data_IF_327282582615
#
_entry.id   IF_327282582615
#
_cell.length_a   1.000
_cell.length_b   1.000
_cell.length_c   1.000
_cell.angle_alpha   90.00
_cell.angle_beta   90.00
_cell.angle_gamma   90.00
#
_symmetry.space_group_name_H-M   'P 1'
#
loop_
_entity.id
_entity.type
_entity.pdbx_description
1 polymer ?
#
# COMPACT_ATOMS: atom_id res chain seq x y z
N UNK A 1 -42.45 -12.60 30.90
CA UNK A 1 -41.85 -12.50 30.42
C UNK A 1 -42.23 -13.58 28.82
N UNK A 2 -41.94 -12.82 27.68
CA UNK A 2 -42.34 -13.01 26.81
C UNK A 2 -41.30 -14.63 26.17
N UNK A 3 -41.85 -14.99 24.76
CA UNK A 3 -40.92 -16.32 24.84
C UNK A 3 -39.61 -15.65 24.14
N UNK A 4 -38.42 -16.36 24.67
CA UNK A 4 -37.22 -15.55 23.49
C UNK A 4 -37.65 -16.81 21.90
N UNK A 5 -38.12 -15.94 20.97
CA UNK A 5 -38.36 -16.76 19.79
C UNK A 5 -36.84 -16.91 19.20
N UNK A 6 -35.82 -18.22 19.22
CA UNK A 6 -34.91 -18.21 18.42
C UNK A 6 -34.66 -17.93 17.32
N UNK A 7 -33.96 -17.63 16.69
CA UNK A 7 -34.41 -17.36 15.17
C UNK A 7 -33.87 -18.52 14.45
N UNK A 8 -34.71 -18.96 13.28
CA UNK A 8 -34.43 -20.15 12.38
C UNK A 8 -33.76 -20.13 11.37
N UNK A 9 -33.34 -18.31 10.98
CA UNK A 9 -32.51 -18.00 9.75
C UNK A 9 -31.35 -17.10 10.67
N UNK A 10 -30.80 -17.62 9.61
CA UNK A 10 -28.97 -17.04 10.26
C UNK A 10 -28.43 -16.12 8.92
N UNK A 11 -27.62 -14.93 9.43
CA UNK A 11 -27.69 -14.43 8.90
C UNK A 11 -25.59 -13.68 9.02
N UNK A 12 -24.65 -14.23 7.79
CA UNK A 12 -23.22 -13.66 8.20
C UNK A 12 -22.91 -13.19 6.62
N UNK A 13 -21.29 -12.68 7.09
CA UNK A 13 -21.08 -11.97 5.96
C UNK A 13 -19.34 -12.27 5.67
N UNK A 14 -18.73 -11.85 4.49
CA UNK A 14 -17.39 -12.14 4.22
C UNK A 14 -17.31 -10.76 3.40
N UNK A 15 -16.18 -9.73 3.57
CA UNK A 15 -15.44 -9.30 2.61
C UNK A 15 -15.08 -10.02 1.48
N UNK A 16 -15.35 -9.67 -0.07
CA UNK A 16 -14.82 -10.33 -0.97
C UNK A 16 -13.55 -9.47 -1.76
N UNK A 17 -13.98 -7.89 -1.78
CA UNK A 17 -13.12 -7.19 -2.70
C UNK A 17 -13.35 -6.01 -1.58
N UNK A 18 -12.09 -5.24 -1.99
CA UNK A 18 -11.44 -3.68 -1.41
C UNK A 18 -11.45 -2.87 -2.39
N UNK A 19 -12.01 -1.86 -2.12
CA UNK A 19 -12.00 -0.64 -3.52
C UNK A 19 -11.57 0.50 -2.52
N UNK A 20 -11.05 1.38 -3.30
CA UNK A 20 -10.83 3.01 -2.89
C UNK A 20 -12.07 3.76 -1.88
N UNK A 21 -13.23 3.71 -2.43
CA UNK A 21 -14.42 3.69 -2.01
C UNK A 21 -15.67 3.30 -1.71
N UNK A 22 -15.38 1.69 -1.18
CA UNK A 22 -15.88 0.80 -0.92
C UNK A 22 -15.83 -1.03 -0.86
N UNK A 23 -16.57 -1.74 -0.52
CA UNK A 23 -16.11 -2.84 -0.50
C UNK A 23 -17.12 -3.72 -1.41
N UNK A 24 -17.34 -5.07 -2.00
CA UNK A 24 -18.09 -5.54 -2.23
C UNK A 24 -17.81 -7.05 -1.11
N UNK A 25 -19.08 -7.38 -0.65
CA UNK A 25 -19.53 -7.94 0.37
C UNK A 25 -20.11 -8.89 0.12
N UNK A 26 -19.80 -10.42 0.47
CA UNK A 26 -21.10 -11.59 0.57
C UNK A 26 -21.75 -11.84 1.39
N UNK A 27 -23.00 -11.29 1.60
CA UNK A 27 -23.83 -11.71 2.33
C UNK A 27 -24.92 -13.00 2.27
N UNK A 28 -24.46 -14.11 3.38
CA UNK A 28 -24.82 -15.52 3.75
C UNK A 28 -26.09 -15.69 4.43
N UNK A 29 -27.29 -15.82 3.62
CA UNK A 29 -28.43 -16.33 4.36
C UNK A 29 -28.37 -17.89 4.26
N UNK A 30 -29.20 -18.00 5.74
CA UNK A 30 -29.01 -19.97 5.73
C UNK A 30 -30.52 -20.14 6.69
N UNK A 31 -31.73 -21.06 6.15
CA UNK A 31 -32.11 -21.34 7.59
C UNK A 31 -32.22 -22.76 7.49
N UNK A 32 -31.90 -23.35 8.08
CA UNK A 32 -31.78 -25.15 7.96
C UNK A 32 -33.09 -26.07 8.57
N UNK A 33 -33.93 -25.33 8.64
CA UNK A 33 -35.28 -25.68 9.03
C UNK A 33 -35.93 -25.46 8.25
N UNK A 34 -35.83 -24.62 7.31
CA UNK A 34 -37.00 -23.95 5.80
C UNK A 34 -37.11 -25.09 4.81
N UNK A 35 -38.10 -26.11 4.52
CA UNK A 35 -38.20 -27.09 3.63
C UNK A 35 -37.42 -26.46 2.18
N UNK A 36 -36.83 -26.93 1.12
CA UNK A 36 -36.63 -26.22 0.14
C UNK A 36 -37.98 -26.67 -0.93
N UNK A 37 -38.20 -26.22 -2.13
CA UNK A 37 -38.02 -24.92 -2.26
C UNK A 37 -37.43 -23.39 -1.32
N UNK A 38 -36.45 -23.00 -1.08
CA UNK A 38 -36.67 -21.89 0.18
C UNK A 38 -36.11 -20.35 -0.70
N UNK A 39 -37.20 -19.48 -0.57
CA UNK A 39 -37.03 -18.27 -1.13
C UNK A 39 -36.51 -17.20 -0.02
N UNK A 40 -35.00 -16.92 0.03
CA UNK A 40 -34.27 -15.43 1.14
C UNK A 40 -34.76 -14.05 0.53
N UNK A 41 -35.11 -13.56 1.01
CA UNK A 41 -35.26 -11.98 0.93
C UNK A 41 -34.38 -11.29 1.97
N UNK A 42 -33.64 -10.38 1.15
CA UNK A 42 -32.46 -9.61 2.23
C UNK A 42 -33.35 -8.49 2.38
N UNK A 43 -33.11 -7.40 3.78
CA UNK A 43 -33.91 -6.50 3.91
C UNK A 43 -32.60 -5.46 4.54
N UNK A 44 -32.42 -4.23 3.70
CA UNK A 44 -31.79 -2.87 3.87
C UNK A 44 -32.61 -3.02 5.57
N UNK A 45 -31.57 -1.29 6.24
CA UNK A 45 -32.06 -1.02 7.74
C UNK A 45 -33.57 0.04 7.59
N UNK A 46 -33.92 0.16 6.59
CA UNK A 46 -35.29 1.27 6.61
C UNK A 46 -36.16 -0.01 5.75
N UNK A 47 -36.20 -1.09 5.99
CA UNK A 47 -37.18 -1.85 5.44
C UNK A 47 -37.40 -2.04 3.84
N UNK A 48 -36.73 -1.69 3.05
CA UNK A 48 -36.24 -2.17 1.76
C UNK A 48 -35.79 -3.39 1.93
N UNK A 49 -36.51 -4.24 0.27
CA UNK A 49 -35.67 -5.32 0.36
C UNK A 49 -34.76 -4.90 -0.62
N UNK A 50 -33.40 -5.66 -0.49
CA UNK A 50 -32.27 -5.19 -1.66
C UNK A 50 -32.06 -6.18 -2.36
N UNK A 51 -32.69 -7.64 -2.08
CA UNK A 51 -31.86 -8.65 -2.99
C UNK A 51 -33.36 -9.81 -2.60
N UNK A 52 -33.09 -10.69 -3.18
CA UNK A 52 -34.14 -11.90 -3.31
C UNK A 52 -34.31 -13.44 -4.18
N UNK A 53 -33.91 -14.09 -3.73
CA UNK A 53 -32.62 -15.41 -4.00
C UNK A 53 -33.60 -17.14 -3.75
N UNK A 54 -34.10 -17.57 -4.71
CA UNK A 54 -34.80 -19.11 -4.54
C UNK A 54 -33.84 -19.80 -4.23
N UNK A 55 -33.83 -20.57 -3.84
CA UNK A 55 -32.96 -22.17 -3.70
C UNK A 55 -33.61 -23.43 -3.72
N UNK A 56 -33.30 -24.47 -4.21
CA UNK A 56 -34.10 -25.73 -4.84
C UNK A 56 -33.57 -26.78 -3.55
N UNK A 57 -32.66 -26.21 -2.98
CA UNK A 57 -31.84 -27.06 -2.17
C UNK A 57 -32.09 -26.30 -0.48
N UNK A 58 -31.46 -27.20 0.44
CA UNK A 58 -31.14 -26.31 1.88
C UNK A 58 -29.85 -25.68 2.20
N UNK A 59 -29.34 -25.37 0.78
CA UNK A 59 -28.13 -24.45 0.63
C UNK A 59 -28.71 -23.17 1.55
N UNK A 60 -27.59 -22.43 1.63
CA UNK A 60 -27.28 -21.40 1.92
C UNK A 60 -27.58 -20.42 0.44
N UNK A 61 -28.29 -18.90 0.69
CA UNK A 61 -28.30 -18.01 -0.27
C UNK A 61 -27.25 -17.28 0.02
N UNK A 62 -26.07 -16.67 -1.03
CA UNK A 62 -25.36 -15.75 -1.12
C UNK A 62 -26.07 -14.96 -2.30
N UNK A 63 -25.34 -13.71 -1.36
CA UNK A 63 -26.00 -12.02 -1.93
C UNK A 63 -24.51 -11.42 -2.19
N UNK A 64 -24.18 -10.72 -2.94
CA UNK A 64 -23.17 -10.08 -3.45
C UNK A 64 -23.87 -8.18 -3.13
N UNK A 65 -23.40 -7.75 -2.11
CA UNK A 65 -23.29 -6.23 -2.21
C UNK A 65 -22.20 -5.02 -2.27
N UNK A 66 -22.48 -4.38 -2.81
CA UNK A 66 -21.21 -3.35 -2.98
C UNK A 66 -21.84 -2.25 -1.83
N UNK A 67 -21.06 -1.93 -0.65
CA UNK A 67 -20.89 -1.15 0.56
C UNK A 67 -20.00 0.59 0.37
N UNK A 68 -20.58 1.45 -0.17
CA UNK A 68 -19.57 2.64 0.18
C UNK A 68 -19.32 2.96 1.26
N UNK A 69 -18.26 3.91 1.30
CA UNK A 69 -18.05 4.61 2.47
C UNK A 69 -18.91 5.72 2.85
N UNK A 70 -19.87 6.49 1.50
CA UNK A 70 -20.82 7.35 1.51
C UNK A 70 -21.96 6.70 2.24
N UNK A 71 -22.07 5.22 2.13
CA UNK A 71 -23.54 4.81 3.83
C UNK A 71 -22.98 5.05 4.37
N UNK A 72 -24.27 5.80 4.92
CA UNK A 72 -24.77 6.19 6.34
C UNK A 72 -24.43 4.94 7.12
N UNK A 73 -24.31 5.43 8.32
CA UNK A 73 -24.20 3.99 9.68
C UNK A 73 -25.69 3.50 9.78
N UNK A 74 -26.35 4.13 9.87
CA UNK A 74 -28.21 3.58 9.78
C UNK A 74 -28.52 2.74 8.94
N UNK A 75 -27.53 2.84 7.36
CA UNK A 75 -27.58 1.91 6.09
C UNK A 75 -27.32 0.83 6.09
N UNK A 76 -26.16 0.60 7.17
CA UNK A 76 -25.09 -0.41 6.81
C UNK A 76 -26.09 -1.76 8.11
N UNK A 77 -27.18 -1.73 8.19
CA UNK A 77 -28.18 -3.00 8.80
C UNK A 77 -28.99 -3.86 7.83
N UNK A 78 -28.57 -5.41 8.08
CA UNK A 78 -29.23 -6.27 7.27
C UNK A 78 -29.86 -7.47 7.57
N UNK A 79 -30.88 -7.55 7.21
CA UNK A 79 -31.62 -8.56 7.71
C UNK A 79 -32.33 -9.98 6.87
N UNK A 80 -32.22 -11.36 7.22
CA UNK A 80 -32.90 -11.82 6.30
C UNK A 80 -33.97 -12.79 6.46
N UNK A 81 -35.27 -12.58 5.40
CA UNK A 81 -36.05 -13.72 5.84
C UNK A 81 -36.44 -14.88 5.00
N UNK A 82 -36.99 -15.77 5.63
CA UNK A 82 -36.66 -17.27 4.77
C UNK A 82 -38.44 -17.36 4.40
N UNK A 83 -38.22 -17.73 3.29
CA UNK A 83 -40.24 -18.43 2.84
C UNK A 83 -39.95 -19.70 1.90
N UNK A 84 -40.92 -20.23 2.80
CA UNK A 84 -41.13 -22.04 1.63
C UNK A 84 -42.65 -22.36 1.97
N UNK A 85 -42.84 -23.27 1.28
CA UNK A 85 -43.78 -23.95 0.96
C UNK A 85 -44.88 -23.82 1.93
N UNK A 86 -43.85 -24.10 3.62
CA UNK A 86 -44.81 -24.34 4.82
C UNK A 86 -45.07 -22.46 5.46
N UNK A 87 -44.15 -21.69 4.84
CA UNK A 87 -44.85 -20.09 5.12
C UNK A 87 -43.41 -19.70 5.32
N UNK A 88 -44.18 -18.26 6.36
CA UNK A 88 -42.97 -17.49 5.97
C UNK A 88 -42.24 -17.96 7.41
N UNK A 89 -40.25 -17.94 7.31
CA UNK A 89 -40.17 -18.18 8.93
C UNK A 89 -39.87 -16.82 9.56
N UNK A 90 -38.99 -16.81 10.50
CA UNK A 90 -38.81 -16.34 11.61
C UNK A 90 -37.45 -15.25 11.01
N UNK A 91 -37.13 -14.35 10.76
CA UNK A 91 -36.26 -13.46 10.24
C UNK A 91 -35.15 -13.45 11.01
N UNK A 92 -33.74 -13.01 10.62
CA UNK A 92 -32.65 -13.45 11.26
C UNK A 92 -32.54 -12.18 12.18
N UNK A 93 -31.48 -12.28 13.10
CA UNK A 93 -31.31 -11.44 13.59
C UNK A 93 -30.34 -9.95 13.04
N UNK A 94 -30.15 -8.75 12.96
CA UNK A 94 -29.83 -7.68 12.20
C UNK A 94 -28.20 -8.03 12.54
N UNK A 95 -28.13 -7.90 10.99
CA UNK A 95 -26.35 -7.69 10.92
C UNK A 95 -26.11 -6.43 10.58
N UNK A 96 -25.61 -5.96 11.64
CA UNK A 96 -24.90 -4.40 11.66
C UNK A 96 -23.41 -4.64 11.31
N UNK A 97 -23.41 -3.65 10.14
CA UNK A 97 -22.11 -3.47 9.50
C UNK A 97 -21.11 -2.24 10.13
N UNK A 98 -20.47 -2.31 10.78
CA UNK A 98 -19.46 -1.11 11.54
C UNK A 98 -18.47 -0.69 10.30
N UNK A 99 -18.59 0.83 9.65
CA UNK A 99 -17.62 0.98 8.73
C UNK A 99 -16.05 1.13 9.15
N UNK A 100 -16.01 1.36 10.82
CA UNK A 100 -15.19 1.65 11.81
C UNK A 100 -14.12 0.62 11.65
N UNK A 101 -14.51 -0.83 11.54
CA UNK A 101 -13.77 -1.42 11.35
C UNK A 101 -12.87 -2.12 9.92
N UNK A 102 -13.27 -1.39 9.27
CA UNK A 102 -12.57 -1.16 7.71
C UNK A 102 -12.29 0.29 7.72
N UNK A 103 -11.77 1.27 8.54
CA UNK A 103 -10.63 2.34 8.42
C UNK A 103 -9.75 2.23 8.91
N UNK A 104 -8.43 1.45 8.02
CA UNK A 104 -7.28 1.19 8.57
C UNK A 104 -6.33 1.98 8.06
N UNK A 105 -5.73 2.63 9.47
CA UNK A 105 -4.68 3.79 8.91
C UNK A 105 -3.45 3.27 8.69
N UNK A 106 -2.60 4.07 7.67
CA UNK A 106 -1.52 3.79 6.85
C UNK A 106 -0.73 3.07 7.70
N UNK A 107 -0.22 2.07 7.20
CA UNK A 107 1.04 1.61 8.24
C UNK A 107 1.98 2.19 7.58
N UNK A 108 3.46 1.86 8.40
CA UNK A 108 4.51 2.17 8.56
C UNK A 108 4.97 2.19 7.01
N UNK A 109 5.57 3.29 6.66
CA UNK A 109 6.04 3.41 4.62
C UNK A 109 7.49 3.63 4.44
N UNK A 110 7.05 2.60 3.73
CA UNK A 110 9.08 1.79 3.30
C UNK A 110 8.81 2.76 2.16
N UNK A 111 10.40 3.90 1.90
CA UNK A 111 10.55 3.88 0.51
C UNK A 111 12.16 3.51 0.51
N UNK A 112 12.40 3.25 -1.07
CA UNK A 112 13.83 3.05 -1.66
C UNK A 112 14.35 3.99 -2.42
N UNK A 113 15.31 4.98 -2.54
CA UNK A 113 15.81 5.54 -3.47
C UNK A 113 17.04 4.74 -3.96
N UNK A 114 17.28 4.70 -5.51
CA UNK A 114 18.16 4.30 -6.26
C UNK A 114 18.50 4.99 -6.89
N UNK A 115 19.87 5.76 -7.16
CA UNK A 115 20.65 6.67 -7.63
C UNK A 115 21.15 5.64 -9.22
N UNK A 116 21.02 6.02 -10.59
CA UNK A 116 21.24 5.71 -11.50
C UNK A 116 22.14 6.33 -12.57
N UNK A 117 22.66 5.95 -12.88
CA UNK A 117 23.66 6.39 -14.28
C UNK A 117 23.71 5.66 -15.26
N UNK A 118 22.45 6.60 -16.59
CA UNK A 118 21.97 6.26 -17.87
C UNK A 118 22.84 6.81 -18.77
N UNK A 119 23.00 6.33 -20.42
CA UNK A 119 23.58 6.95 -20.98
C UNK A 119 22.80 8.59 -20.80
N UNK A 120 21.68 8.82 -20.73
CA UNK A 120 20.38 10.03 -20.57
C UNK A 120 21.10 10.63 -19.72
N UNK A 121 21.89 10.43 -18.81
CA UNK A 121 22.67 11.22 -17.85
C UNK A 121 22.32 10.71 -16.09
N UNK A 122 22.58 11.01 -15.34
CA UNK A 122 22.09 10.53 -13.73
C UNK A 122 20.86 10.66 -13.57
N UNK A 123 19.60 9.70 -12.97
CA UNK A 123 18.35 9.60 -12.47
C UNK A 123 18.37 9.31 -11.04
N UNK A 124 17.58 9.73 -10.64
CA UNK A 124 17.13 8.93 -9.17
C UNK A 124 15.68 8.11 -9.32
N UNK A 125 15.21 6.88 -9.12
CA UNK A 125 14.25 6.21 -8.97
C UNK A 125 13.94 5.82 -7.84
N UNK A 126 13.16 6.43 -7.18
CA UNK A 126 12.19 6.28 -5.78
C UNK A 126 10.81 5.37 -6.12
N UNK A 127 10.37 4.30 -5.07
CA UNK A 127 9.40 3.40 -5.17
C UNK A 127 9.04 3.68 -2.94
N UNK A 128 8.06 3.96 -3.14
CA UNK A 128 7.24 4.10 -1.90
C UNK A 128 6.20 3.19 -2.03
N UNK A 129 5.89 2.37 -0.24
CA UNK A 129 4.92 1.25 -0.43
C UNK A 129 4.30 1.11 0.86
N UNK A 130 3.45 1.31 1.48
CA UNK A 130 2.78 0.97 2.18
C UNK A 130 2.39 -1.00 2.52
N UNK A 131 2.53 -1.49 3.42
CA UNK A 131 1.91 -2.85 3.61
C UNK A 131 0.65 -3.34 4.09
N UNK A 132 0.10 -1.70 4.58
CA UNK A 132 -1.45 -1.67 4.84
C UNK A 132 -2.12 -0.26 5.29
N UNK A 133 -3.46 -0.41 4.66
CA UNK A 133 -4.46 0.64 5.00
C UNK A 133 -5.51 1.10 3.99
N UNK A 134 -6.45 1.57 4.55
CA UNK A 134 -7.31 1.56 3.32
C UNK A 134 -7.23 2.63 2.57
N UNK A 135 -7.33 2.13 1.12
CA UNK A 135 -7.39 2.50 -0.16
C UNK A 135 -8.43 4.04 -0.27
N UNK A 136 -8.40 4.72 -0.99
CA UNK A 136 -7.63 5.07 -1.82
C UNK A 136 -6.40 5.86 -0.77
N UNK A 137 -5.14 5.44 -1.03
CA UNK A 137 -3.98 5.68 -0.59
C UNK A 137 -2.82 6.68 -1.70
N UNK A 138 -2.61 7.80 -1.38
CA UNK A 138 -1.94 8.78 -2.34
C UNK A 138 -0.72 8.68 -1.86
N UNK A 139 -0.17 9.00 -2.62
CA UNK A 139 1.36 8.88 -2.64
C UNK A 139 2.13 9.90 -2.84
N UNK A 140 2.89 10.72 -1.96
CA UNK A 140 3.13 11.83 -2.57
C UNK A 140 4.76 12.20 -2.44
N UNK A 141 5.74 12.80 -3.07
CA UNK A 141 6.79 12.96 -2.40
C UNK A 141 7.37 14.45 -2.40
N UNK A 142 7.77 14.70 -1.14
CA UNK A 142 7.88 15.73 0.26
C UNK A 142 8.94 16.73 -0.11
N UNK A 143 9.35 17.78 -0.05
CA UNK A 143 10.33 18.42 0.25
C UNK A 143 10.41 18.71 1.21
N UNK A 144 11.90 19.20 1.92
CA UNK A 144 11.87 19.53 3.15
C UNK A 144 11.55 20.76 3.74
N UNK A 145 11.39 21.60 2.92
CA UNK A 145 10.59 22.55 3.02
C UNK A 145 8.98 22.79 2.79
N UNK A 146 8.35 21.55 2.80
CA UNK A 146 7.22 21.01 2.85
C UNK A 146 6.08 21.11 1.44
N UNK A 147 6.98 21.54 0.35
CA UNK A 147 6.48 21.87 -1.31
C UNK A 147 5.98 20.40 -1.51
N UNK A 148 5.19 19.63 -2.31
CA UNK A 148 4.89 17.91 -2.75
C UNK A 148 5.47 18.47 -4.09
N UNK A 149 6.34 17.73 -5.03
CA UNK A 149 6.32 17.73 -5.90
C UNK A 149 5.89 17.32 -6.90
N UNK A 150 5.31 16.15 -6.30
CA UNK A 150 4.53 15.12 -7.30
C UNK A 150 3.90 14.40 -6.26
N UNK A 151 2.78 13.12 -6.72
CA UNK A 151 1.84 12.83 -6.67
C UNK A 151 1.65 11.96 -7.15
N UNK A 152 0.71 10.23 -6.71
CA UNK A 152 0.42 9.09 -7.39
C UNK A 152 -0.48 8.17 -6.72
N UNK A 153 -1.52 8.03 -7.69
CA UNK A 153 -2.72 6.99 -6.43
C UNK A 153 -2.64 5.41 -7.51
N UNK A 154 -1.61 4.76 -7.07
CA UNK A 154 -1.38 3.29 -7.83
C UNK A 154 -2.64 2.62 -7.49
N UNK A 155 -3.16 1.66 -7.99
CA UNK A 155 -3.98 0.68 -7.87
C UNK A 155 -3.51 0.34 -6.52
N UNK A 156 -4.59 -0.88 -5.48
CA UNK A 156 -4.62 -0.71 -3.89
C UNK A 156 -3.06 -2.16 -3.91
N UNK A 157 -2.31 -2.07 -2.81
CA UNK A 157 -1.31 -2.88 -2.89
C UNK A 157 0.24 -2.15 -3.38
N UNK A 158 -0.38 -1.84 -4.81
CA UNK A 158 0.92 -1.36 -5.83
C UNK A 158 1.45 -0.13 -5.45
N UNK A 159 3.28 -0.50 -5.57
CA UNK A 159 4.04 0.78 -5.07
C UNK A 159 3.76 1.81 -5.96
N UNK A 160 3.90 3.20 -5.41
CA UNK A 160 4.03 4.52 -6.18
C UNK A 160 5.57 4.66 -6.55
N UNK A 161 5.74 4.75 -7.71
CA UNK A 161 7.17 4.54 -8.63
C UNK A 161 7.18 5.95 -9.25
N UNK A 162 8.45 6.93 -8.72
CA UNK A 162 8.57 8.16 -9.32
C UNK A 162 10.28 7.99 -9.60
N UNK A 163 10.26 8.87 -11.12
CA UNK A 163 12.03 9.19 -11.77
C UNK A 163 11.57 10.31 -11.96
N UNK A 164 12.72 11.06 -12.05
CA UNK A 164 13.31 12.22 -12.44
C UNK A 164 15.05 12.14 -12.54
N UNK A 165 15.52 13.41 -13.26
CA UNK A 165 16.48 13.36 -13.83
C UNK A 165 17.23 14.30 -12.48
N UNK A 166 18.76 14.15 -12.38
CA UNK A 166 19.39 14.95 -11.00
C UNK A 166 19.35 16.33 -11.26
N UNK A 167 19.49 17.14 -10.87
CA UNK A 167 19.51 18.71 -10.74
C UNK A 167 21.14 19.09 -10.69
N UNK A 168 21.39 20.05 -10.47
CA UNK A 168 22.97 20.53 -9.88
C UNK A 168 22.78 21.18 -8.47
N UNK A 169 21.70 20.97 -7.49
CA UNK A 169 21.60 21.01 -6.34
C UNK A 169 21.42 19.62 -5.84
N UNK A 170 21.64 19.67 -4.83
CA UNK A 170 20.66 18.55 -3.65
C UNK A 170 19.60 18.89 -3.19
N UNK A 171 18.87 17.66 -3.40
CA UNK A 171 17.65 17.73 -2.64
C UNK A 171 17.27 17.23 -0.76
N UNK A 172 16.42 17.60 0.18
CA UNK A 172 16.22 16.69 1.05
C UNK A 172 14.40 15.83 0.64
N UNK A 173 14.91 14.43 0.16
CA UNK A 173 13.20 14.34 -0.35
C UNK A 173 12.30 13.08 0.96
N UNK A 174 11.08 13.11 0.83
CA UNK A 174 10.52 11.50 1.69
C UNK A 174 9.48 11.25 0.46
N UNK A 175 8.85 10.06 1.06
CA UNK A 175 8.02 10.10 -0.05
C UNK A 175 6.97 10.24 1.54
N UNK A 176 5.50 10.70 1.68
CA UNK A 176 4.30 10.58 2.22
C UNK A 176 2.76 9.66 1.44
N UNK A 177 2.76 9.27 2.89
CA UNK A 177 1.32 8.11 2.01
C UNK A 177 0.19 8.43 3.37
N UNK A 178 -1.20 8.98 2.58
CA UNK A 178 -1.99 9.10 3.29
C UNK A 178 -3.31 8.66 2.52
N UNK A 179 -4.26 8.56 3.52
CA UNK A 179 -5.74 8.09 3.10
C UNK A 179 -6.90 9.34 4.13
N UNK A 180 -7.62 8.83 4.33
CA UNK A 180 -8.75 9.84 5.05
C UNK A 180 -8.64 9.64 6.09
N UNK A 181 -7.71 8.88 6.96
CA UNK A 181 -7.77 8.53 8.45
C UNK A 181 -6.23 8.98 8.60
N UNK A 182 -5.04 8.88 7.75
CA UNK A 182 -4.02 9.30 8.22
C UNK A 182 -2.96 9.10 7.90
N UNK A 183 -1.82 10.15 8.06
CA UNK A 183 -0.67 10.08 7.25
C UNK A 183 0.53 9.54 7.52
N UNK A 184 1.27 9.09 7.11
CA UNK A 184 2.79 8.30 7.25
C UNK A 184 3.60 9.16 6.59
N UNK A 185 4.59 9.07 7.01
CA UNK A 185 6.32 9.67 6.19
C UNK A 185 7.55 8.65 6.32
N UNK A 186 8.13 8.59 5.41
CA UNK A 186 9.84 7.75 5.47
C UNK A 186 10.53 8.98 6.16
N UNK A 187 11.65 8.42 6.42
CA UNK A 187 12.36 9.43 6.59
C UNK A 187 12.83 10.28 5.48
N UNK A 188 13.49 12.11 5.94
CA UNK A 188 13.96 12.36 4.72
C UNK A 188 15.36 11.95 4.60
N UNK A 189 15.55 11.79 3.24
CA UNK A 189 17.08 10.88 2.29
C UNK A 189 17.39 12.27 1.94
N UNK A 190 18.96 12.42 1.40
CA UNK A 190 19.12 13.18 0.45
C UNK A 190 19.25 12.93 -0.92
N UNK A 191 19.17 13.29 -2.04
CA UNK A 191 19.02 13.39 -3.35
C UNK A 191 20.82 14.23 -3.87
N UNK A 192 21.68 13.71 -4.40
CA UNK A 192 22.92 14.51 -4.78
C UNK A 192 22.92 15.22 -5.98
N UNK A 193 23.52 15.85 -6.03
CA UNK A 193 23.25 16.57 -7.42
C UNK A 193 23.76 15.67 -8.45
N UNK A 194 23.59 15.76 -9.65
CA UNK A 194 23.98 15.47 -10.86
C UNK A 194 25.46 15.47 -11.65
N UNK A 195 26.15 16.62 -11.35
CA UNK A 195 27.59 17.05 -11.77
C UNK A 195 27.94 16.91 -10.21
N UNK A 196 29.33 15.62 -10.58
CA UNK A 196 30.67 15.71 -9.45
C UNK A 196 31.05 17.30 -9.68
N UNK A 197 31.87 17.79 -8.39
CA UNK A 197 32.28 19.39 -8.21
C UNK A 197 33.72 18.72 -9.10
N UNK A 198 33.94 19.81 -9.77
CA UNK A 198 35.16 19.25 -11.00
C UNK A 198 36.54 19.82 -10.46
N UNK A 199 36.51 19.90 -8.87
CA UNK A 199 37.68 19.94 -7.85
C UNK A 199 38.40 18.68 -7.77
N UNK A 200 38.14 17.28 -7.80
CA UNK A 200 38.87 15.98 -7.29
C UNK A 200 39.96 15.79 -8.78
N UNK A 201 39.90 15.88 -9.76
CA UNK A 201 40.68 15.71 -10.79
C UNK A 201 42.22 16.20 -11.13
N UNK A 202 42.78 17.34 -10.09
CA UNK A 202 43.96 17.76 -10.15
C UNK A 202 44.84 17.54 -8.93
N UNK A 203 45.11 16.18 -8.82
CA UNK A 203 46.54 15.86 -8.11
C UNK A 203 46.86 14.46 -8.04
N UNK A 204 47.28 13.91 -9.51
CA UNK A 204 47.58 12.37 -9.36
C UNK A 204 48.54 12.91 -11.05
N UNK A 205 49.59 13.76 -11.32
CA UNK A 205 50.69 14.17 -12.29
C UNK A 205 51.50 14.89 -11.69
N UNK A 206 52.30 14.92 -10.50
CA UNK A 206 53.55 15.19 -10.07
C UNK A 206 54.55 14.27 -9.31
N UNK A 207 54.98 13.00 -10.47
CA UNK A 207 56.33 12.76 -9.65
C UNK A 207 56.46 11.79 -10.96
N UNK A 208 56.87 11.89 -12.12
CA UNK A 208 57.55 10.87 -12.49
C UNK A 208 59.24 11.96 -13.53
N UNK A 209 59.44 13.03 -13.04
CA UNK A 209 60.71 13.13 -13.38
C UNK A 209 62.07 13.68 -12.07
N UNK A 210 62.61 12.50 -11.96
CA UNK A 210 64.14 12.64 -11.68
C UNK A 210 64.57 11.55 -11.59
N UNK A 211 65.33 10.62 -12.71
CA UNK A 211 66.44 10.08 -11.99
C UNK A 211 67.23 10.08 -13.54
N UNK A 212 67.93 11.16 -13.42
CA UNK A 212 69.52 10.47 -14.62
C UNK A 212 70.49 11.32 -13.83
N UNK A 213 71.55 10.93 -14.02
CA UNK A 213 73.10 11.03 -14.16
C UNK A 213 73.57 11.14 -12.64
N UNK A 214 73.49 10.02 -11.89
CA UNK A 214 76.18 10.97 -11.37
C UNK A 214 76.79 9.28 -11.85
N UNK A 215 77.53 9.86 -12.35
CA UNK A 215 78.69 9.04 -13.65
C UNK A 215 79.70 8.21 -12.35
N UNK A 216 79.54 7.34 -13.72
CA UNK A 216 81.19 6.31 -13.16
C UNK A 216 82.43 7.24 -13.25
N UNK A 217 83.32 6.69 -11.98
CA UNK A 217 84.74 6.86 -12.32
C UNK A 217 85.49 6.17 -10.71
N UNK A 218 85.65 5.19 -10.80
CA UNK A 218 87.01 4.17 -9.84
C UNK A 218 87.51 3.81 -10.81
N UNK A 219 88.52 4.27 -11.40
CA UNK A 219 89.51 4.07 -11.53
C UNK A 219 90.80 3.79 -9.79
N UNK A 220 91.13 2.96 -9.58
CA UNK A 220 91.96 2.80 -8.20
C UNK A 220 93.00 3.81 -7.62
N UNK A 221 94.23 3.53 -6.83
CA UNK A 221 94.91 2.42 -6.93
C UNK A 221 94.94 1.42 -6.05
N UNK A 222 95.74 0.53 -5.60
CA UNK A 222 96.01 -0.20 -4.52
C UNK A 222 97.24 0.13 -3.56
N UNK A 223 97.41 -0.27 -2.50
CA UNK A 223 98.53 -0.17 -1.85
C UNK A 223 98.29 -1.46 -0.84
N UNK A 224 98.89 -2.39 -0.81
CA UNK A 224 99.42 -3.32 0.48
C UNK A 224 100.47 -2.85 1.45
N UNK A 225 100.48 -2.93 2.35
CA UNK A 225 101.41 -3.34 3.38
C UNK A 225 101.11 -3.70 4.84
N UNK A 226 101.12 -5.30 5.08
CA UNK A 226 102.02 -5.70 5.90
C UNK A 226 102.16 -5.13 7.23
N UNK A 227 101.56 -6.02 8.55
CA UNK A 227 102.78 -6.00 9.64
C UNK A 227 101.70 -7.23 10.49
#
# INVERSE_FOLDING_TARGET
MGPQVTPETFIAYKVLEVFPRGRRVVITCHSPQAPPPVTYSLWGSQGTEVAKKAVKTGEPASFSINITLKSRPDLLAYSCQAASPRGVHSASTKLQMYWELWTKPVSQLQANFTLLDKASGPRVEISCQVSSGSPPITYSLVGKDGSVHTQQRPNYGQPANFSFALTNTSNWLQCQAENDISVQSSPFKMVPPGQLPQGAIVVLTGSLTSIAAVTSWLLGPALWTRL
#
